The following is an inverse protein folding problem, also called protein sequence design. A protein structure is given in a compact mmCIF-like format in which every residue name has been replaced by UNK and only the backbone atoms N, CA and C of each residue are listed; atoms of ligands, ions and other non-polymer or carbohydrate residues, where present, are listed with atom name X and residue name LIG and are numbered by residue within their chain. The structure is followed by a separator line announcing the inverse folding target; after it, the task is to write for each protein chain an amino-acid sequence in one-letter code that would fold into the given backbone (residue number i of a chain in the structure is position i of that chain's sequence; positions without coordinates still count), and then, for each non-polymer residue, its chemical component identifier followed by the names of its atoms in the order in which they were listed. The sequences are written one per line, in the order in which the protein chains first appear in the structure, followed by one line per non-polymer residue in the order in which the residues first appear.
data_IF_073171564970
#
_entry.id   IF_073171564970
#
_cell.length_a   1.000
_cell.length_b   1.000
_cell.length_c   1.000
_cell.angle_alpha   90.00
_cell.angle_beta   90.00
_cell.angle_gamma   90.00
#
_symmetry.space_group_name_H-M   'P 1'
#
loop_
_entity.id
_entity.type
_entity.pdbx_description
1 polymer ?
#
# COMPACT_ATOMS: atom_id res chain seq x y z
N UNK A 1 -43.75 -26.59 -13.56
CA UNK A 1 -43.01 -25.95 -12.72
C UNK A 1 -42.72 -26.46 -11.71
N UNK A 2 -41.67 -27.04 -11.63
CA UNK A 2 -41.11 -27.62 -10.03
C UNK A 2 -39.98 -26.84 -9.26
N UNK A 3 -40.38 -25.71 -8.28
CA UNK A 3 -39.28 -25.32 -7.16
C UNK A 3 -38.05 -25.84 -6.80
N UNK A 4 -37.01 -25.24 -7.02
CA UNK A 4 -35.76 -25.81 -6.64
C UNK A 4 -35.87 -25.19 -4.94
N UNK A 5 -36.25 -25.78 -3.75
CA UNK A 5 -36.20 -25.15 -2.82
C UNK A 5 -34.58 -25.18 -2.18
N UNK A 6 -34.42 -23.95 -1.49
CA UNK A 6 -33.10 -23.95 -0.42
C UNK A 6 -32.73 -24.52 0.29
N UNK A 7 -31.50 -24.82 0.76
CA UNK A 7 -30.81 -25.60 1.69
C UNK A 7 -31.14 -25.03 2.98
N UNK A 8 -30.84 -25.96 3.61
CA UNK A 8 -31.64 -25.29 5.48
C UNK A 8 -29.77 -25.22 5.79
N UNK A 9 -30.14 -24.81 7.33
CA UNK A 9 -28.66 -24.51 7.82
C UNK A 9 -28.10 -25.70 8.56
N UNK A 10 -26.66 -25.56 8.50
CA UNK A 10 -25.82 -26.42 8.48
C UNK A 10 -25.53 -26.94 10.16
N UNK A 11 -26.10 -28.35 10.74
CA UNK A 11 -25.86 -28.43 12.01
C UNK A 11 -25.12 -28.17 12.95
N UNK A 12 -25.18 -28.04 14.75
CA UNK A 12 -24.86 -27.75 15.90
C UNK A 12 -23.54 -28.87 15.48
N UNK A 13 -23.49 -29.93 14.94
CA UNK A 13 -22.29 -31.27 14.67
C UNK A 13 -21.01 -30.73 13.82
N UNK A 14 -21.66 -30.24 12.99
CA UNK A 14 -20.95 -29.51 11.63
C UNK A 14 -19.83 -28.58 12.14
N UNK A 15 -20.44 -27.47 12.74
CA UNK A 15 -20.12 -26.23 13.14
C UNK A 15 -19.29 -26.64 14.50
N UNK A 16 -19.43 -27.52 15.37
CA UNK A 16 -18.55 -27.86 16.42
C UNK A 16 -17.08 -28.67 15.48
N UNK A 17 -17.31 -29.57 14.45
CA UNK A 17 -16.40 -30.12 13.81
C UNK A 17 -15.54 -29.16 13.11
N UNK A 18 -16.18 -28.36 12.67
CA UNK A 18 -15.09 -27.75 11.95
C UNK A 18 -14.60 -26.04 12.84
N UNK A 19 -14.99 -26.20 13.85
CA UNK A 19 -14.51 -25.21 15.27
C UNK A 19 -13.04 -25.84 15.26
N UNK A 20 -13.07 -27.08 15.01
CA UNK A 20 -11.84 -28.41 15.64
C UNK A 20 -10.96 -28.35 14.70
N UNK A 21 -11.52 -28.12 13.27
CA UNK A 21 -10.05 -28.19 12.27
C UNK A 21 -9.57 -27.06 12.65
N UNK A 22 -10.06 -25.74 12.77
CA UNK A 22 -9.52 -24.25 12.83
C UNK A 22 -8.58 -24.24 14.18
N UNK A 23 -9.29 -24.74 15.08
CA UNK A 23 -8.33 -24.69 16.29
C UNK A 23 -7.25 -25.69 16.41
N UNK A 24 -7.46 -26.72 15.21
CA UNK A 24 -6.16 -27.76 15.26
C UNK A 24 -4.82 -26.94 14.38
N UNK A 25 -5.30 -26.21 13.11
CA UNK A 25 -4.61 -25.65 12.08
C UNK A 25 -4.02 -24.25 13.04
N UNK A 26 -4.49 -24.15 13.62
CA UNK A 26 -4.00 -23.14 15.12
C UNK A 26 -3.26 -23.11 15.86
N UNK A 27 -3.11 -24.31 16.25
CA UNK A 27 -2.27 -25.18 16.93
C UNK A 27 -0.86 -25.40 16.44
N UNK A 28 -1.28 -26.07 15.04
CA UNK A 28 -0.21 -26.86 14.41
C UNK A 28 0.68 -25.33 14.24
N UNK A 29 -0.16 -24.24 13.56
CA UNK A 29 0.50 -22.83 13.14
C UNK A 29 1.37 -22.47 14.34
N UNK A 30 1.33 -22.46 15.20
CA UNK A 30 1.58 -21.98 16.51
C UNK A 30 3.13 -22.78 16.78
N UNK A 31 2.99 -24.77 16.81
CA UNK A 31 3.97 -25.12 16.66
C UNK A 31 5.43 -24.71 15.76
N UNK A 32 4.67 -24.51 14.77
CA UNK A 32 5.86 -24.64 13.71
C UNK A 32 6.66 -23.18 13.62
N UNK A 33 5.92 -22.12 14.37
CA UNK A 33 6.10 -21.05 14.69
C UNK A 33 7.11 -21.08 15.73
N UNK A 34 7.16 -21.55 16.94
CA UNK A 34 8.09 -21.74 17.79
C UNK A 34 9.30 -22.96 17.35
N UNK A 35 8.75 -23.68 16.82
CA UNK A 35 9.75 -24.38 16.25
C UNK A 35 11.13 -23.43 15.05
N UNK A 36 10.55 -22.48 14.56
CA UNK A 36 11.45 -22.11 13.63
C UNK A 36 11.98 -20.68 14.69
N UNK A 37 11.68 -20.46 15.31
CA UNK A 37 12.28 -19.35 17.18
C UNK A 37 13.37 -20.29 17.43
N UNK A 38 12.91 -21.31 17.81
CA UNK A 38 13.91 -22.27 18.18
C UNK A 38 15.18 -22.32 17.03
N UNK A 39 14.94 -22.82 16.02
CA UNK A 39 15.86 -23.07 14.86
C UNK A 39 16.64 -21.73 14.88
N UNK A 40 16.31 -20.71 14.65
CA UNK A 40 17.24 -19.53 14.60
C UNK A 40 17.53 -18.97 15.83
N UNK A 41 17.78 -19.24 17.00
CA UNK A 41 18.17 -19.21 17.89
C UNK A 41 19.65 -20.10 18.38
N UNK A 42 19.10 -21.66 17.81
CA UNK A 42 20.61 -22.43 17.61
C UNK A 42 21.43 -21.75 16.39
N UNK A 43 20.86 -21.18 15.41
CA UNK A 43 21.60 -20.57 14.15
C UNK A 43 21.98 -19.55 14.61
N UNK A 44 21.97 -18.96 15.81
CA UNK A 44 22.62 -17.68 16.34
C UNK A 44 23.68 -18.05 17.45
N UNK A 45 23.57 -18.61 17.80
CA UNK A 45 24.69 -19.53 18.71
C UNK A 45 26.03 -20.29 17.78
N UNK A 46 25.21 -20.83 16.62
CA UNK A 46 26.66 -20.97 15.89
C UNK A 46 27.40 -20.24 15.29
N UNK A 47 26.79 -19.06 15.08
CA UNK A 47 27.47 -17.51 14.54
C UNK A 47 29.10 -17.55 15.10
N UNK A 48 30.13 -17.62 14.46
CA UNK A 48 31.76 -17.56 14.89
C UNK A 48 31.88 -16.01 15.32
N UNK A 49 31.84 -15.65 16.56
CA UNK A 49 32.13 -14.25 17.33
C UNK A 49 33.54 -14.20 17.30
N UNK A 50 34.32 -15.14 16.90
CA UNK A 50 35.81 -14.80 16.81
C UNK A 50 36.73 -13.06 16.33
N UNK A 51 35.83 -12.29 15.16
CA UNK A 51 36.42 -11.34 14.68
C UNK A 51 35.22 -10.55 14.44
N UNK A 52 34.53 -9.56 15.51
CA UNK A 52 33.71 -8.59 15.95
C UNK A 52 35.08 -7.79 16.46
N UNK A 53 34.65 -6.52 15.99
CA UNK A 53 35.93 -5.39 16.35
C UNK A 53 34.88 -5.14 17.87
N UNK A 54 36.36 -4.78 18.87
CA UNK A 54 35.71 -4.23 20.38
C UNK A 54 35.30 -2.89 20.06
N UNK A 55 33.67 -2.39 20.95
CA UNK A 55 33.44 -1.43 20.77
C UNK A 55 33.81 -0.88 22.21
N UNK A 56 34.43 -0.04 21.86
CA UNK A 56 35.34 1.03 23.27
C UNK A 56 34.30 2.04 23.69
N UNK A 57 34.17 2.41 24.71
CA UNK A 57 33.30 3.07 25.06
C UNK A 57 34.39 4.37 24.93
N UNK A 58 33.81 5.72 24.48
CA UNK A 58 35.00 6.96 24.58
C UNK A 58 33.82 8.15 24.32
N UNK A 59 34.29 8.94 24.62
CA UNK A 59 33.30 10.50 24.32
C UNK A 59 33.33 11.05 23.12
N UNK A 60 32.34 12.44 23.37
CA UNK A 60 32.36 13.30 22.30
C UNK A 60 33.78 13.92 21.48
N UNK A 61 33.76 14.10 20.39
CA UNK A 61 33.76 15.22 19.45
C UNK A 61 33.48 14.69 17.83
N UNK A 62 32.85 15.55 17.39
CA UNK A 62 32.28 15.02 16.07
C UNK A 62 33.27 15.51 14.96
N UNK A 63 33.52 14.58 13.59
CA UNK A 63 34.66 15.07 12.52
C UNK A 63 34.19 16.21 11.73
N UNK A 64 35.17 17.33 11.60
CA UNK A 64 35.08 17.74 10.70
C UNK A 64 35.66 17.30 9.25
N UNK A 65 34.94 18.00 8.09
CA UNK A 65 35.07 18.23 6.70
C UNK A 65 36.63 18.17 5.94
N UNK A 66 37.57 17.13 5.79
CA UNK A 66 38.65 17.58 5.01
C UNK A 66 38.88 15.75 4.98
N UNK A 67 38.86 14.87 4.24
CA UNK A 67 39.57 14.05 3.74
C UNK A 67 38.96 13.52 2.79
N UNK A 68 38.57 13.23 1.41
CA UNK A 68 37.86 12.94 0.37
C UNK A 68 39.12 12.46 -0.64
N UNK A 69 39.79 11.02 -0.23
CA UNK A 69 40.62 10.52 -1.53
C UNK A 69 39.92 9.54 -2.49
N UNK A 70 40.36 10.55 -3.69
CA UNK A 70 40.09 10.35 -5.24
C UNK A 70 40.91 9.35 -5.78
N UNK A 71 40.47 7.86 -5.75
CA UNK A 71 41.23 6.80 -6.64
C UNK A 71 41.34 7.19 -7.85
N UNK A 72 42.64 6.88 -8.54
CA UNK A 72 42.74 7.54 -9.63
C UNK A 72 42.54 6.44 -10.77
N UNK A 73 42.16 7.08 -12.14
CA UNK A 73 42.09 6.73 -13.87
C UNK A 73 43.23 5.94 -14.47
N UNK A 74 43.35 4.82 -14.35
CA UNK A 74 44.46 4.33 -15.91
C UNK A 74 44.24 4.55 -16.89
N UNK A 75 44.99 5.10 -17.49
CA UNK A 75 44.57 5.55 -18.89
C UNK A 75 45.84 5.01 -19.49
N UNK A 76 45.64 3.56 -20.32
CA UNK A 76 46.90 3.03 -21.41
C UNK A 76 46.26 3.04 -23.14
N UNK A 77 46.55 3.76 -23.93
CA UNK A 77 46.35 3.44 -25.50
C UNK A 77 48.08 3.32 -25.56
N UNK A 78 48.20 3.00 -27.37
CA UNK A 78 48.27 1.42 -27.75
C UNK A 78 49.18 1.94 -28.45
N UNK A 79 49.77 0.38 -28.50
CA UNK A 79 50.76 -0.08 -29.93
C UNK A 79 51.14 -1.87 -30.34
N UNK A 80 50.64 -2.23 -31.63
CA UNK A 80 51.13 -3.24 -32.08
C UNK A 80 51.09 -4.40 -31.38
N UNK A 81 50.70 -5.72 -32.33
CA UNK A 81 50.81 -6.16 -33.68
C UNK A 81 50.19 -7.17 -34.12
N UNK A 82 49.36 -7.57 -35.36
CA UNK A 82 48.55 -8.52 -36.20
C UNK A 82 49.36 -9.45 -36.00
N UNK A 83 48.29 -10.30 -35.67
CA UNK A 83 47.95 -11.64 -36.37
C UNK A 83 46.44 -12.38 -36.70
N UNK A 84 46.08 -12.83 -37.61
CA UNK A 84 44.68 -13.11 -38.08
C UNK A 84 43.95 -13.95 -37.89
N UNK A 85 42.92 -14.26 -37.97
CA UNK A 85 42.14 -15.32 -37.49
C UNK A 85 40.33 -14.57 -37.55
N UNK A 86 39.37 -15.18 -37.77
CA UNK A 86 38.30 -14.87 -38.48
C UNK A 86 36.88 -14.00 -37.92
N UNK A 87 36.63 -12.81 -37.81
CA UNK A 87 35.85 -12.10 -37.40
C UNK A 87 34.06 -13.28 -37.15
N UNK A 88 34.63 -14.24 -36.30
CA UNK A 88 32.95 -14.28 -35.67
C UNK A 88 32.05 -13.06 -35.24
N UNK A 89 31.27 -12.71 -37.08
CA UNK A 89 30.44 -11.80 -36.28
C UNK A 89 29.59 -12.37 -34.97
N UNK A 90 29.63 -11.67 -33.61
CA UNK A 90 28.65 -11.35 -33.01
C UNK A 90 27.47 -10.38 -33.50
N UNK A 91 26.34 -11.73 -33.95
CA UNK A 91 25.15 -10.94 -34.17
C UNK A 91 24.94 -10.44 -32.70
N UNK A 92 25.26 -9.34 -32.81
CA UNK A 92 23.92 -8.01 -31.45
C UNK A 92 22.53 -8.88 -31.97
N UNK A 93 22.22 -10.32 -31.63
CA UNK A 93 20.81 -10.47 -31.38
C UNK A 93 20.90 -9.56 -30.01
N UNK A 94 20.60 -8.19 -30.32
CA UNK A 94 19.56 -7.29 -29.44
C UNK A 94 18.45 -7.65 -29.85
N UNK A 95 17.90 -8.94 -29.19
CA UNK A 95 16.32 -9.58 -29.17
C UNK A 95 15.58 -8.70 -28.56
N UNK A 96 15.16 -7.56 -29.52
CA UNK A 96 13.79 -6.99 -29.84
C UNK A 96 13.21 -7.23 -28.62
N UNK A 97 13.28 -6.89 -27.47
CA UNK A 97 12.12 -7.41 -26.40
C UNK A 97 10.70 -6.70 -27.01
N UNK A 98 10.09 -7.81 -27.31
CA UNK A 98 8.61 -7.85 -27.72
C UNK A 98 8.17 -6.32 -26.96
N UNK A 99 7.53 -5.49 -27.52
CA UNK A 99 6.56 -4.51 -26.44
C UNK A 99 5.68 -5.21 -25.44
N UNK A 100 5.76 -5.14 -24.47
CA UNK A 100 4.94 -5.61 -23.08
C UNK A 100 3.73 -5.31 -23.66
N UNK A 101 2.45 -6.22 -23.56
CA UNK A 101 1.36 -6.40 -23.79
C UNK A 101 0.40 -5.07 -23.12
N UNK A 102 -0.18 -4.72 -23.18
CA UNK A 102 -1.73 -3.99 -22.19
C UNK A 102 -1.71 -4.87 -21.02
N UNK A 103 -1.82 -6.02 -21.37
CA UNK A 103 -2.44 -6.72 -20.29
C UNK A 103 -1.33 -7.15 -18.94
N UNK A 104 -0.23 -7.74 -19.34
CA UNK A 104 1.19 -7.53 -18.76
C UNK A 104 1.48 -6.61 -17.61
N UNK A 105 1.25 -5.43 -18.77
CA UNK A 105 1.81 -4.24 -17.81
C UNK A 105 0.75 -3.88 -16.41
N UNK A 106 -0.81 -4.24 -16.86
CA UNK A 106 -2.12 -4.30 -15.89
C UNK A 106 -2.01 -5.22 -14.90
N UNK A 107 -1.44 -6.50 -15.06
CA UNK A 107 -0.99 -7.43 -14.52
C UNK A 107 0.11 -6.68 -13.67
N UNK A 108 1.42 -6.45 -13.77
CA UNK A 108 2.84 -6.12 -13.18
C UNK A 108 1.72 -5.16 -12.05
N UNK A 109 0.81 -4.13 -12.74
CA UNK A 109 0.47 -2.91 -11.58
C UNK A 109 -0.21 -3.70 -10.56
N UNK A 110 -1.22 -4.81 -10.70
CA UNK A 110 -2.56 -5.02 -9.79
C UNK A 110 -1.66 -5.97 -9.10
N UNK A 111 -0.34 -7.13 -9.80
CA UNK A 111 0.31 -7.01 -8.48
C UNK A 111 1.20 -6.70 -7.56
N UNK A 112 1.94 -5.19 -7.84
CA UNK A 112 2.28 -3.88 -7.01
C UNK A 112 1.52 -3.77 -5.91
N UNK A 113 0.43 -3.75 -6.43
CA UNK A 113 -0.81 -3.28 -5.29
C UNK A 113 -1.16 -4.35 -4.55
N UNK A 114 -1.10 -5.45 -4.93
CA UNK A 114 -1.55 -6.75 -4.10
C UNK A 114 -0.35 -6.98 -3.35
N UNK A 115 0.35 -6.76 -3.95
CA UNK A 115 1.73 -6.97 -2.27
C UNK A 115 1.92 -6.23 -1.37
N UNK A 116 1.65 -4.76 -1.67
CA UNK A 116 1.48 -4.15 -0.68
C UNK A 116 0.16 -4.53 0.30
N UNK A 117 -1.08 -4.94 -0.08
CA UNK A 117 -2.14 -5.59 0.64
C UNK A 117 -3.10 -6.37 0.24
N UNK A 118 -2.55 -7.59 0.07
CA UNK A 118 -3.41 -8.88 -0.38
C UNK A 118 -4.68 -9.58 0.54
N UNK A 119 -4.89 -8.68 1.47
CA UNK A 119 -6.20 -8.71 1.90
C UNK A 119 -6.95 -7.99 1.55
N UNK A 120 -7.05 -7.22 0.24
CA UNK A 120 -8.08 -6.50 -0.75
C UNK A 120 -8.81 -7.13 -1.99
N UNK A 121 -9.49 -6.91 -2.77
CA UNK A 121 -9.78 -6.97 -4.14
C UNK A 121 -8.92 -5.50 -4.71
N UNK A 122 -7.91 -6.34 -5.85
CA UNK A 122 -7.65 -4.97 -6.59
C UNK A 122 -7.81 -5.02 -7.96
N UNK A 123 -8.02 -3.95 -8.73
CA UNK A 123 -8.51 -4.18 -10.62
C UNK A 123 -7.54 -2.74 -10.75
N UNK A 124 -7.00 -2.70 -12.22
CA UNK A 124 -6.60 -2.11 -12.76
C UNK A 124 -7.18 -2.11 -14.51
N UNK A 125 -6.97 -1.11 -14.80
CA UNK A 125 -7.38 -0.83 -16.77
C UNK A 125 -7.56 0.12 -17.21
N UNK A 126 -7.08 0.17 -18.36
CA UNK A 126 -6.66 1.60 -19.27
C UNK A 126 -8.12 1.65 -19.75
N UNK A 127 -8.22 3.29 -19.63
CA UNK A 127 -10.11 3.93 -20.32
C UNK A 127 -9.61 3.50 -21.81
N UNK A 128 -10.37 3.89 -22.89
CA UNK A 128 -10.33 4.37 -23.93
C UNK A 128 -9.38 5.79 -23.87
N UNK A 129 -9.03 6.84 -23.07
CA UNK A 129 -8.18 7.85 -23.12
C UNK A 129 -6.83 7.46 -23.26
N UNK A 130 -6.84 6.25 -22.82
CA UNK A 130 -5.36 5.90 -22.71
C UNK A 130 -5.27 6.16 -21.03
N UNK A 131 -5.64 6.19 -20.01
CA UNK A 131 -5.73 6.64 -18.97
C UNK A 131 -5.35 5.29 -17.83
N UNK A 132 -4.62 4.56 -17.60
CA UNK A 132 -4.51 3.49 -16.61
C UNK A 132 -5.18 3.97 -15.12
N UNK A 133 -6.14 3.23 -14.52
CA UNK A 133 -6.76 3.41 -13.17
C UNK A 133 -6.87 2.06 -12.48
N UNK A 134 -6.52 2.59 -11.47
CA UNK A 134 -6.56 1.29 -10.38
C UNK A 134 -7.40 1.35 -9.28
N UNK A 135 -8.32 0.48 -8.46
CA UNK A 135 -9.66 0.61 -7.70
C UNK A 135 -9.21 -0.96 -6.82
N UNK A 136 -9.41 -0.51 -5.60
CA UNK A 136 -9.86 -1.46 -4.74
C UNK A 136 -11.62 -1.22 -4.12
N UNK A 137 -12.59 -1.87 -3.49
CA UNK A 137 -13.66 -1.67 -3.90
C UNK A 137 -13.64 -1.91 -1.72
N UNK A 138 -12.41 -1.53 -0.79
CA UNK A 138 -12.75 -1.73 0.33
C UNK A 138 -13.45 -0.09 0.96
N UNK A 139 -13.67 0.73 0.02
CA UNK A 139 -13.84 2.01 0.23
C UNK A 139 -14.52 2.72 -1.21
N UNK A 140 -15.10 1.60 -2.02
CA UNK A 140 -15.93 2.89 -3.17
C UNK A 140 -14.66 3.44 -4.12
N UNK A 141 -13.34 3.09 -4.17
CA UNK A 141 -12.63 3.29 -5.01
C UNK A 141 -11.08 4.18 -4.50
N UNK A 142 -11.87 4.38 -2.63
CA UNK A 142 -10.33 4.92 -2.07
C UNK A 142 -9.11 4.02 -1.75
N UNK A 143 -8.35 4.59 -2.34
CA UNK A 143 -6.92 4.51 -1.53
C UNK A 143 -6.19 4.38 -0.18
N UNK A 144 -6.29 3.38 0.39
CA UNK A 144 -5.79 3.49 1.67
C UNK A 144 -4.58 3.87 1.98
N UNK A 145 -4.28 4.72 2.96
CA UNK A 145 -2.75 5.44 3.47
C UNK A 145 -1.47 4.32 3.79
N UNK A 146 -0.75 4.22 2.63
CA UNK A 146 0.83 3.58 3.40
C UNK A 146 0.82 2.84 1.64
N UNK A 147 0.17 3.20 1.13
CA UNK A 147 -0.16 2.02 -0.20
C UNK A 147 0.18 3.30 -0.76
N UNK A 148 1.64 3.12 -1.72
CA UNK A 148 2.14 2.92 -3.05
C UNK A 148 1.24 3.21 -4.67
N UNK A 149 1.65 4.42 -4.97
CA UNK A 149 0.67 3.98 -6.60
C UNK A 149 1.68 4.96 -7.65
N UNK A 150 1.69 4.35 -8.82
CA UNK A 150 2.75 4.34 -9.49
C UNK A 150 2.04 5.84 -10.20
N UNK A 151 3.27 6.67 -10.65
CA UNK A 151 2.75 8.36 -10.85
C UNK A 151 2.26 8.05 -12.37
N UNK A 152 2.12 7.25 -13.00
CA UNK A 152 0.73 7.09 -14.30
C UNK A 152 -0.03 6.57 -14.32
N UNK A 153 -0.87 6.18 -12.96
CA UNK A 153 -1.62 5.61 -12.66
C UNK A 153 -2.83 6.50 -11.74
N UNK A 154 -3.98 6.69 -12.28
CA UNK A 154 -5.58 7.98 -11.64
C UNK A 154 -5.81 7.22 -10.96
N UNK A 155 -6.00 7.54 -9.69
CA UNK A 155 -7.11 6.94 -8.70
C UNK A 155 -8.38 7.84 -8.73
N UNK A 156 -9.59 7.36 -8.79
CA UNK A 156 -10.42 7.86 -8.67
C UNK A 156 -10.79 8.63 -8.24
N UNK A 157 -11.96 9.59 -8.36
CA UNK A 157 -12.12 11.06 -7.49
C UNK A 157 -13.08 10.62 -6.82
N UNK A 158 -13.24 11.35 -5.32
CA UNK A 158 -13.77 10.71 -4.14
C UNK A 158 -15.47 10.97 -4.53
N UNK A 159 -15.64 9.75 -4.51
CA UNK A 159 -17.55 10.30 -5.14
C UNK A 159 -17.68 8.63 -4.28
N UNK A 160 -19.77 8.43 -4.02
CA UNK A 160 -20.18 7.55 -3.63
C UNK A 160 -20.22 6.22 -4.79
N UNK A 161 -20.06 5.16 -4.82
CA UNK A 161 -20.04 4.07 -6.23
C UNK A 161 -20.29 2.75 -5.29
N UNK A 162 -20.76 1.72 -6.21
CA UNK A 162 -21.19 0.73 -5.91
C UNK A 162 -20.86 -0.33 -6.67
N UNK A 163 -20.29 -1.35 -6.13
CA UNK A 163 -19.85 -2.40 -7.01
C UNK A 163 -18.21 -2.95 -6.53
N UNK A 164 -18.06 -4.12 -6.94
CA UNK A 164 -16.40 -4.72 -6.73
C UNK A 164 -15.61 -3.73 -7.49
N UNK A 165 -14.15 -4.18 -7.35
CA UNK A 165 -13.28 -3.64 -7.96
C UNK A 165 -13.33 -3.64 -9.13
N UNK A 166 -13.57 -4.18 -10.05
CA UNK A 166 -13.97 -4.48 -11.41
C UNK A 166 -15.00 -3.44 -11.88
N UNK A 167 -16.01 -3.47 -11.13
CA UNK A 167 -17.10 -2.75 -11.42
C UNK A 167 -17.00 -1.01 -11.53
N UNK A 168 -15.59 -1.13 -10.37
CA UNK A 168 -15.32 0.46 -10.00
C UNK A 168 -14.68 1.30 -10.95
N UNK A 169 -14.22 0.36 -12.00
CA UNK A 169 -12.75 1.16 -12.99
C UNK A 169 -14.15 1.74 -14.12
N UNK A 170 -15.28 1.08 -14.53
CA UNK A 170 -15.83 1.52 -15.37
C UNK A 170 -15.82 0.86 -16.67
N UNK A 171 -15.96 1.51 -17.92
CA UNK A 171 -15.53 1.07 -19.07
C UNK A 171 -13.98 1.31 -19.31
N UNK A 172 -13.62 0.15 -19.68
CA UNK A 172 -12.02 -0.05 -19.98
C UNK A 172 -11.76 -1.16 -21.28
N UNK A 173 -10.76 -0.36 -21.97
CA UNK A 173 -10.24 -1.58 -23.06
C UNK A 173 -9.61 -2.67 -22.26
N UNK A 174 -9.23 -2.79 -21.46
CA UNK A 174 -8.49 -3.97 -20.98
C UNK A 174 -8.16 -3.75 -19.72
N UNK A 175 -8.84 -5.01 -18.39
CA UNK A 175 -8.25 -4.53 -17.75
C UNK A 175 -8.18 -6.31 -16.73
N UNK A 176 -7.57 -5.54 -15.42
CA UNK A 176 -6.99 -7.28 -14.60
C UNK A 176 -7.56 -6.95 -13.42
N UNK A 177 -7.78 -7.49 -12.90
CA UNK A 177 -8.44 -7.92 -10.97
C UNK A 177 -7.63 -9.22 -10.85
N UNK A 178 -7.53 -8.80 -9.61
CA UNK A 178 -7.38 -9.34 -7.86
C UNK A 178 -8.26 -9.87 -7.54
N UNK A 179 -8.39 -11.14 -6.76
CA UNK A 179 -9.14 -11.63 -5.39
C UNK A 179 -8.03 -11.70 -4.41
N UNK A 180 -8.61 -11.64 -2.91
CA UNK A 180 -7.24 -12.46 -1.85
C UNK A 180 -7.47 -13.75 -1.73
N UNK A 181 -5.81 -14.33 -2.23
CA UNK A 181 -5.83 -15.53 -2.34
C UNK A 181 -5.47 -15.78 -3.49
N UNK A 182 -5.65 -15.64 -4.56
CA UNK A 182 -5.23 -15.64 -5.71
C UNK A 182 -3.78 -15.88 -6.09
N UNK A 183 -3.22 -16.52 -6.71
CA UNK A 183 -1.84 -16.76 -7.38
C UNK A 183 -1.31 -15.39 -7.76
N UNK A 184 -0.45 -14.54 -6.49
CA UNK A 184 0.70 -13.72 -7.14
C UNK A 184 1.64 -14.25 -7.98
N UNK A 185 1.95 -14.30 -9.61
CA UNK A 185 2.03 -14.92 -10.26
C UNK A 185 3.58 -14.13 -9.59
N UNK A 186 4.68 -14.74 -8.86
CA UNK A 186 5.95 -14.18 -8.15
C UNK A 186 7.02 -14.10 -9.48
N UNK A 187 6.61 -13.16 -10.13
CA UNK A 187 7.71 -12.92 -11.17
C UNK A 187 8.65 -12.02 -10.45
N UNK A 188 9.47 -13.32 -9.99
CA UNK A 188 11.00 -12.09 -9.54
C UNK A 188 11.84 -11.69 -10.31
N UNK A 189 11.96 -10.37 -10.39
CA UNK A 189 12.77 -9.35 -11.02
C UNK A 189 11.79 -7.89 -11.21
N UNK A 190 10.47 -8.23 -11.88
CA UNK A 190 10.26 -7.38 -12.75
C UNK A 190 9.29 -6.37 -11.89
N UNK A 191 8.22 -7.16 -10.58
CA UNK A 191 7.30 -6.47 -9.98
C UNK A 191 8.35 -5.50 -8.79
N UNK A 192 9.64 -5.59 -8.82
CA UNK A 192 10.63 -4.39 -7.67
C UNK A 192 11.09 -3.15 -8.85
N UNK A 193 10.46 -3.47 -10.11
CA UNK A 193 11.31 -2.24 -10.63
C UNK A 193 10.57 -0.70 -10.03
N UNK A 194 9.42 -1.15 -9.63
CA UNK A 194 8.40 0.55 -9.08
C UNK A 194 8.93 0.66 -8.25
N UNK A 195 9.66 1.51 -7.83
CA UNK A 195 10.80 2.00 -6.57
C UNK A 195 8.79 2.72 -5.92
N UNK A 196 8.77 2.04 -4.59
CA UNK A 196 7.43 2.22 -3.38
C UNK A 196 7.58 4.16 -3.26
N UNK A 197 8.79 4.06 -2.59
CA UNK A 197 9.21 5.42 -1.80
C UNK A 197 9.16 6.64 -3.24
N UNK A 198 9.58 6.18 -4.20
CA UNK A 198 9.26 6.83 -5.16
C UNK A 198 8.09 7.64 -5.65
N UNK A 199 6.79 6.84 -5.17
CA UNK A 199 5.15 7.50 -6.13
C UNK A 199 4.28 7.54 -4.77
N UNK A 200 3.64 8.33 -4.89
CA UNK A 200 1.80 8.41 -4.02
C UNK A 200 1.54 9.81 -4.24
N UNK A 201 2.31 10.91 -4.06
CA UNK A 201 1.67 12.02 -3.45
C UNK A 201 1.33 12.62 -4.64
N UNK A 202 2.13 12.42 -6.04
CA UNK A 202 1.16 12.97 -7.77
C UNK A 202 0.10 12.17 -8.07
N UNK A 203 -0.23 11.19 -7.46
CA UNK A 203 -1.03 10.25 -7.77
C UNK A 203 -2.64 10.83 -6.65
N UNK A 204 -2.42 11.14 -5.51
CA UNK A 204 -3.25 11.70 -5.01
C UNK A 204 -3.85 12.94 -4.80
N UNK A 205 -3.42 13.38 -6.11
CA UNK A 205 -3.24 14.87 -6.41
C UNK A 205 -4.82 15.30 -6.65
N UNK A 206 -5.66 16.07 -6.01
CA UNK A 206 -7.20 16.35 -6.00
C UNK A 206 -7.18 17.75 -6.29
N UNK A 207 -8.33 18.63 -6.70
CA UNK A 207 -8.66 19.76 -6.44
C UNK A 207 -8.89 20.03 -5.10
N UNK A 208 -7.86 21.25 -4.69
CA UNK A 208 -7.56 21.85 -3.48
C UNK A 208 -9.16 22.04 -2.75
N UNK A 209 -9.15 22.12 -1.53
CA UNK A 209 -10.16 21.98 -0.53
C UNK A 209 -9.82 23.34 -0.13
N UNK A 210 -10.98 24.34 0.19
CA UNK A 210 -10.70 25.47 0.66
C UNK A 210 -10.59 25.38 2.13
N UNK A 211 -10.22 26.20 2.81
CA UNK A 211 -9.90 25.71 4.55
C UNK A 211 -9.66 24.58 4.93
N UNK A 212 -9.17 23.69 4.12
CA UNK A 212 -8.93 22.35 4.91
C UNK A 212 -8.67 22.09 5.88
N UNK A 213 -7.70 23.17 6.41
CA UNK A 213 -7.17 22.76 8.21
C UNK A 213 -8.17 23.31 9.11
N UNK A 214 -9.30 24.17 8.90
CA UNK A 214 -10.62 24.44 9.56
C UNK A 214 -11.58 23.20 9.51
N UNK A 215 -11.58 22.86 8.28
CA UNK A 215 -12.43 21.70 8.01
C UNK A 215 -12.27 20.39 8.66
N UNK A 216 -11.20 20.01 8.36
CA UNK A 216 -10.27 19.10 9.42
C UNK A 216 -10.11 19.34 11.10
N UNK A 217 -10.38 20.26 11.47
CA UNK A 217 -10.30 20.41 13.07
C UNK A 217 -11.92 20.15 13.44
N UNK A 218 -12.86 21.01 12.34
CA UNK A 218 -14.02 20.82 12.88
C UNK A 218 -14.21 19.73 12.59
N UNK A 219 -14.02 18.18 11.59
CA UNK A 219 -14.30 17.09 11.70
C UNK A 219 -13.95 16.56 12.30
N UNK A 220 -12.79 16.46 13.25
CA UNK A 220 -12.33 15.50 14.76
C UNK A 220 -12.57 16.24 15.80
N UNK A 221 -13.59 17.55 15.68
CA UNK A 221 -13.83 17.66 17.02
C UNK A 221 -15.17 16.61 17.29
N UNK A 222 -14.71 16.49 18.76
CA UNK A 222 -15.35 15.76 19.82
C UNK A 222 -15.95 14.34 18.93
N UNK A 223 -15.58 13.62 18.40
CA UNK A 223 -15.86 12.77 17.22
C UNK A 223 -15.57 11.18 18.05
N UNK A 224 -16.84 10.43 18.05
CA UNK A 224 -16.37 9.45 18.75
C UNK A 224 -15.48 8.22 17.63
N UNK A 225 -14.74 7.59 18.54
CA UNK A 225 -13.97 6.75 17.87
C UNK A 225 -12.40 7.29 17.78
N UNK A 226 -12.42 8.86 17.97
CA UNK A 226 -11.12 8.89 17.65
C UNK A 226 -9.93 9.22 18.64
N UNK A 227 -9.04 9.28 18.53
CA UNK A 227 -8.10 9.71 20.02
C UNK A 227 -8.08 11.04 20.20
N UNK A 228 -7.81 11.92 21.10
CA UNK A 228 -8.23 13.22 21.26
C UNK A 228 -6.62 13.72 20.69
N UNK A 229 -5.76 13.04 20.60
CA UNK A 229 -4.57 13.65 19.99
C UNK A 229 -4.63 14.37 18.28
N UNK A 230 -5.57 13.78 17.46
CA UNK A 230 -6.25 13.90 16.32
C UNK A 230 -6.38 15.51 16.15
N UNK A 231 -7.33 15.56 16.86
CA UNK A 231 -8.14 17.15 16.85
C UNK A 231 -6.83 18.38 16.86
N UNK A 232 -6.15 17.80 17.89
CA UNK A 232 -4.95 18.78 18.20
C UNK A 232 -3.95 18.99 17.19
N UNK A 233 -3.70 17.71 16.59
CA UNK A 233 -2.57 17.84 15.61
C UNK A 233 -3.30 18.41 14.50
N UNK A 234 -4.84 17.66 14.39
CA UNK A 234 -5.00 18.45 12.70
C UNK A 234 -4.87 20.31 12.75
N UNK A 235 -5.00 20.50 13.80
CA UNK A 235 -5.54 22.19 14.27
C UNK A 235 -3.40 22.75 14.53
N UNK A 236 -2.26 21.79 14.83
CA UNK A 236 -1.69 21.87 14.58
C UNK A 236 -0.67 22.52 13.20
N UNK A 237 -0.99 20.71 12.46
CA UNK A 237 -0.61 21.13 10.91
C UNK A 237 -1.11 22.18 10.40
N UNK A 238 -2.73 22.42 10.83
CA UNK A 238 -3.17 23.90 9.95
C UNK A 238 -2.57 24.94 10.35
N UNK A 239 -2.22 25.44 11.43
CA UNK A 239 -1.37 26.41 11.94
C UNK A 239 -0.07 26.61 11.48
N UNK A 240 0.87 25.43 10.74
CA UNK A 240 2.44 25.09 10.86
C UNK A 240 2.78 25.28 12.02
N UNK A 241 2.35 25.01 12.97
CA UNK A 241 3.06 24.97 14.30
C UNK A 241 3.67 23.36 14.49
N UNK A 242 4.80 23.39 14.80
CA UNK A 242 5.75 22.20 14.88
C UNK A 242 4.93 20.87 15.63
N UNK A 243 4.99 19.99 15.11
CA UNK A 243 4.74 18.81 16.05
C UNK A 243 5.51 17.78 16.59
N UNK A 244 5.75 17.08 17.01
CA UNK A 244 6.84 16.21 17.67
C UNK A 244 6.60 15.03 16.72
N UNK A 245 7.67 14.35 16.60
CA UNK A 245 7.63 13.24 15.95
C UNK A 245 6.99 11.99 16.92
N UNK A 246 7.60 11.91 18.25
CA UNK A 246 6.52 10.89 18.62
C UNK A 246 4.66 11.00 18.79
N UNK A 247 4.23 12.52 18.98
CA UNK A 247 2.95 12.51 18.32
C UNK A 247 2.63 12.12 17.13
N UNK A 248 3.60 12.37 15.91
CA UNK A 248 3.67 11.47 14.86
C UNK A 248 3.42 10.23 14.63
N UNK A 249 4.40 9.22 15.11
CA UNK A 249 4.37 8.27 15.44
C UNK A 249 3.24 7.19 16.29
N UNK A 250 2.57 7.98 17.64
CA UNK A 250 1.37 7.52 18.11
C UNK A 250 0.19 7.91 17.31
N UNK A 251 0.13 8.89 16.26
CA UNK A 251 -1.00 8.97 15.32
C UNK A 251 -0.73 7.72 14.37
N UNK A 252 0.31 7.79 13.87
CA UNK A 252 0.29 6.19 12.75
C UNK A 252 -0.11 5.13 13.09
N UNK A 253 0.27 4.71 14.91
CA UNK A 253 -0.09 3.85 15.26
C UNK A 253 -1.47 3.22 15.41
N UNK A 254 -2.48 4.39 16.14
CA UNK A 254 -3.50 4.96 15.69
C UNK A 254 -4.23 4.47 14.58
N UNK A 255 -3.71 4.75 13.24
CA UNK A 255 -4.05 4.52 12.19
C UNK A 255 -3.62 3.36 11.82
N UNK A 256 -2.36 2.85 11.97
CA UNK A 256 -2.28 1.13 11.42
C UNK A 256 -3.33 0.20 12.23
N UNK A 257 -3.79 0.53 13.79
CA UNK A 257 -4.80 -0.23 14.50
C UNK A 257 -6.04 -0.49 13.91
N UNK A 258 -6.57 1.02 13.34
CA UNK A 258 -7.73 1.57 12.48
C UNK A 258 -7.86 0.98 11.04
N UNK A 259 -6.73 0.49 10.57
CA UNK A 259 -6.31 0.10 9.16
C UNK A 259 -6.50 -1.12 9.52
N UNK A 260 -5.90 -1.92 10.38
CA UNK A 260 -6.21 -3.39 10.55
C UNK A 260 -7.40 -4.09 10.86
N UNK A 261 -8.23 -2.85 11.51
CA UNK A 261 -9.78 -3.62 11.84
C UNK A 261 -10.99 -3.19 10.60
N UNK A 262 -10.38 -2.43 9.67
CA UNK A 262 -11.07 -2.35 8.67
C UNK A 262 -10.59 -3.55 7.38
N UNK A 263 -9.52 -3.93 7.04
CA UNK A 263 -9.19 -5.01 6.79
C UNK A 263 -9.93 -6.77 7.00
N UNK A 264 -9.72 -7.11 8.83
CA UNK A 264 -10.81 -7.72 9.28
C UNK A 264 -12.02 -7.70 9.12
N UNK A 265 -12.50 -6.88 8.62
CA UNK A 265 -13.75 -6.40 8.23
C UNK A 265 -14.00 -6.49 7.02
N UNK A 266 -13.52 -6.85 6.09
CA UNK A 266 -13.79 -6.75 5.16
C UNK A 266 -14.50 -7.99 4.32
N UNK A 267 -15.46 -7.82 3.17
CA UNK A 267 -15.85 -7.34 2.62
C UNK A 267 -16.74 -6.09 3.70
N UNK A 268 -17.24 -6.27 4.47
CA UNK A 268 -18.39 -5.73 5.52
C UNK A 268 -18.02 -4.99 5.89
N UNK A 269 -16.92 -4.01 5.66
CA UNK A 269 -16.51 -2.98 6.58
C UNK A 269 -17.44 -1.71 7.59
N UNK A 270 -17.28 -1.61 8.60
CA UNK A 270 -18.04 -0.37 9.73
C UNK A 270 -17.44 0.77 8.91
N UNK A 271 -18.62 1.59 8.55
CA UNK A 271 -18.69 2.94 7.99
C UNK A 271 -18.23 4.46 8.98
N UNK A 272 -18.51 3.85 10.51
CA UNK A 272 -17.77 4.76 11.13
C UNK A 272 -16.08 4.44 11.09
N UNK A 273 -15.86 3.38 11.23
CA UNK A 273 -14.46 3.31 11.61
C UNK A 273 -13.49 3.77 10.10
N UNK A 274 -14.14 3.35 9.24
CA UNK A 274 -13.76 3.89 7.83
C UNK A 274 -13.51 5.32 7.87
N UNK A 275 -14.45 6.30 8.27
CA UNK A 275 -14.61 7.40 8.38
C UNK A 275 -13.72 7.91 9.57
N UNK A 276 -12.96 7.84 10.49
CA UNK A 276 -12.13 7.55 11.39
C UNK A 276 -10.74 7.55 10.48
N UNK A 277 -10.73 6.49 10.19
CA UNK A 277 -9.12 6.64 9.21
C UNK A 277 -8.98 7.29 8.27
N UNK A 278 -10.25 7.71 7.82
CA UNK A 278 -9.84 9.11 6.59
C UNK A 278 -9.46 10.20 7.33
N UNK A 279 -9.84 10.04 8.65
CA UNK A 279 -9.47 11.51 9.57
C UNK A 279 -8.17 11.40 9.80
N UNK A 280 -7.78 10.21 10.08
CA UNK A 280 -6.47 9.64 10.97
C UNK A 280 -5.86 10.16 9.79
N UNK A 281 -6.02 9.50 8.57
CA UNK A 281 -4.72 9.69 7.23
C UNK A 281 -4.97 10.92 7.21
N UNK A 282 -5.92 11.97 6.77
CA UNK A 282 -6.01 13.35 6.55
C UNK A 282 -5.05 14.48 7.58
N UNK A 283 -5.16 13.41 9.02
CA UNK A 283 -4.53 14.58 10.07
C UNK A 283 -3.25 14.09 9.80
N UNK A 284 -2.97 12.64 9.81
CA UNK A 284 -1.30 12.45 9.39
C UNK A 284 -0.33 13.37 8.36
N UNK A 285 -1.08 13.84 7.51
CA UNK A 285 -0.95 14.61 5.97
C UNK A 285 -0.48 15.97 6.77
N UNK A 286 -1.89 16.21 7.36
CA UNK A 286 -1.54 17.92 7.64
C UNK A 286 -0.73 18.11 8.90
N UNK A 287 -0.02 16.75 9.84
CA UNK A 287 0.49 17.23 10.66
C UNK A 287 2.07 16.98 10.13
N UNK A 288 2.16 16.54 8.90
CA UNK A 288 3.43 16.22 8.54
C UNK A 288 4.36 17.29 7.89
N UNK A 289 2.64 17.88 6.96
CA UNK A 289 3.40 19.10 5.95
C UNK A 289 2.75 18.51 4.69
N UNK A 290 2.39 17.16 4.15
CA UNK A 290 1.84 16.89 2.81
C UNK A 290 0.47 17.15 3.15
N UNK A 291 0.24 18.29 2.58
CA UNK A 291 -1.09 18.64 1.92
C UNK A 291 -1.59 17.61 1.08
N UNK A 292 -0.94 16.98 -0.20
CA UNK A 292 -1.43 16.96 -0.82
C UNK A 292 -2.69 15.43 -0.48
N UNK A 293 -1.86 14.78 -0.06
CA UNK A 293 -2.59 13.33 0.75
C UNK A 293 -3.75 13.77 2.10
N UNK A 294 -2.84 14.83 2.78
CA UNK A 294 -3.83 15.44 3.81
C UNK A 294 -5.75 15.60 2.71
N UNK A 295 -5.65 16.43 1.88
CA UNK A 295 -6.53 16.69 0.94
C UNK A 295 -7.14 15.98 0.59
N UNK A 296 -6.07 14.40 -0.17
CA UNK A 296 -7.00 13.48 -0.82
C UNK A 296 -7.52 12.77 0.22
N UNK A 297 -7.42 12.69 1.56
CA UNK A 297 -7.67 11.69 2.42
C UNK A 297 -9.12 12.38 3.02
N UNK A 298 -9.28 13.72 3.31
CA UNK A 298 -9.96 14.76 3.89
C UNK A 298 -11.29 14.78 2.48
N UNK A 299 -10.93 14.59 1.03
CA UNK A 299 -11.71 14.92 -0.17
C UNK A 299 -12.77 13.64 -0.18
N UNK A 300 -12.48 12.48 0.10
CA UNK A 300 -12.52 11.05 0.53
C UNK A 300 -14.21 10.92 1.26
N UNK A 301 -13.08 11.41 3.03
CA UNK A 301 -13.87 11.64 3.84
C UNK A 301 -15.25 12.27 3.53
N UNK A 302 -15.29 13.74 2.80
CA UNK A 302 -16.50 14.21 2.55
C UNK A 302 -17.44 13.29 1.99
N UNK A 303 -17.06 13.04 0.60
CA UNK A 303 -17.99 12.36 0.08
C UNK A 303 -18.55 11.23 0.18
N UNK A 304 -17.81 10.72 1.42
CA UNK A 304 -18.28 9.46 2.09
C UNK A 304 -18.95 9.24 3.66
N UNK A 305 -18.80 11.02 4.19
CA UNK A 305 -19.32 10.95 5.29
C UNK A 305 -21.23 11.87 4.79
N UNK A 306 -21.27 12.64 3.26
CA UNK A 306 -22.57 13.12 2.91
C UNK A 306 -23.73 11.54 2.80
N UNK A 307 -25.10 11.70 3.47
CA UNK A 307 -25.77 10.83 3.39
C UNK A 307 -26.24 10.65 2.16
N UNK A 308 -26.90 9.21 1.72
CA UNK A 308 -26.63 9.01 -0.18
C UNK A 308 -28.27 9.84 -0.25
N UNK A 309 -27.83 10.31 -1.17
CA UNK A 309 -29.44 11.16 -2.02
C UNK A 309 -30.75 10.33 -1.63
N UNK A 310 -31.18 11.13 -0.84
CA UNK A 310 -32.58 10.22 -0.03
C UNK A 310 -33.64 10.24 -1.88
N UNK A 311 -33.84 8.68 -2.04
CA UNK A 311 -34.56 8.17 -3.22
C UNK A 311 -35.88 8.90 -2.80
N UNK A 312 -36.39 10.40 -3.32
CA UNK A 312 -37.51 10.90 -3.21
C UNK A 312 -38.66 10.24 -3.75
N UNK A 313 -39.94 9.51 -2.95
CA UNK A 313 -40.78 8.95 -3.49
C UNK A 313 -41.05 9.46 -4.77
N UNK A 314 -41.44 9.14 -6.11
CA UNK A 314 -42.08 9.48 -7.29
C UNK A 314 -43.90 9.22 -6.65
N UNK A 315 -44.32 10.78 -6.05
CA UNK A 315 -45.71 10.62 -6.28
C UNK A 315 -46.59 11.10 -7.35
#
# INVERSE_FOLDING_TARGET
MRTIRRSGPTGPAQQAEEARVVNGARAFAAERVEAALRQLGKQLEDLPTDNLPPISPGPGDGPSAEDTQRLPIITAAPEHRADEQPEAAIQDAEAAAEPESDQERLHRLVEFMARQEPGLRWAAGDRETGITVVATDIAEGWIPPGIAVPPDVRLLSPQRRTGDAAALLGPTTVSVTYAPGDPLGWSFGWATELDPAAYSVRARRLPPIDDLGWLLAGATHMRDGLPRMVHTLAKAGAARTPVLETEIDELRAHLETVWLQLVAQYPEVDHAVLLNCLLLAATEGIATGDRLTANYHFAWYQALNTPPPNKRASR
#
